data_IF_402867935524
#
_entry.id   IF_402867935524
#
_cell.length_a   1.000
_cell.length_b   1.000
_cell.length_c   1.000
_cell.angle_alpha   90.00
_cell.angle_beta   90.00
_cell.angle_gamma   90.00
#
_symmetry.space_group_name_H-M   'P 1'
#
loop_
_entity.id
_entity.type
_entity.pdbx_description
1 polymer ?
#
# COMPACT_ATOMS: atom_id res chain seq x y z
N UNK A 1 -43.96 2.55 0.13
CA UNK A 1 -43.04 2.52 1.54
C UNK A 1 -41.63 2.68 1.01
N UNK A 2 -41.20 4.10 1.18
CA UNK A 2 -39.97 4.39 0.66
C UNK A 2 -38.79 3.87 1.24
N UNK A 3 -37.91 2.49 0.54
CA UNK A 3 -36.93 2.14 0.87
C UNK A 3 -35.76 3.41 1.68
N UNK A 4 -35.55 3.55 2.74
CA UNK A 4 -34.80 4.22 3.48
C UNK A 4 -33.23 3.72 2.49
N UNK A 5 -32.37 4.59 2.76
CA UNK A 5 -30.99 4.37 1.73
C UNK A 5 -30.51 5.15 3.71
N UNK A 6 -30.13 3.93 4.55
CA UNK A 6 -29.42 3.93 5.68
C UNK A 6 -27.70 3.64 5.60
N UNK A 7 -27.07 5.40 6.04
CA UNK A 7 -25.92 5.27 5.97
C UNK A 7 -25.20 5.46 7.13
N UNK A 8 -24.25 3.94 7.54
CA UNK A 8 -23.55 3.64 8.46
C UNK A 8 -22.35 4.29 8.47
N UNK A 9 -21.52 4.71 10.04
CA UNK A 9 -20.53 4.83 10.01
C UNK A 9 -19.33 4.37 9.05
N UNK A 10 -18.28 4.97 8.76
CA UNK A 10 -17.10 3.81 7.92
C UNK A 10 -16.38 3.98 9.15
N UNK A 11 -15.97 2.44 9.78
CA UNK A 11 -15.01 1.63 10.34
C UNK A 11 -13.70 1.94 9.91
N UNK A 12 -13.55 1.96 8.50
CA UNK A 12 -11.99 1.77 7.67
C UNK A 12 -11.24 3.06 8.18
N UNK A 13 -10.39 3.16 8.56
CA UNK A 13 -9.35 4.09 9.15
C UNK A 13 -8.41 3.92 7.75
N UNK A 14 -8.78 4.08 6.34
CA UNK A 14 -7.38 4.75 5.68
C UNK A 14 -6.66 6.15 5.66
N UNK A 15 -5.68 6.15 5.57
CA UNK A 15 -4.67 7.21 5.91
C UNK A 15 -4.39 7.78 4.12
N UNK A 16 -4.32 8.60 3.81
CA UNK A 16 -3.30 9.11 2.66
C UNK A 16 -1.91 9.92 3.09
N UNK A 17 -0.86 9.34 2.46
CA UNK A 17 0.24 9.46 2.85
C UNK A 17 0.65 10.29 1.02
N UNK A 18 1.74 10.65 1.06
CA UNK A 18 2.61 11.34 -0.04
C UNK A 18 3.86 11.01 -0.22
N UNK A 19 4.45 10.46 -0.89
CA UNK A 19 6.01 9.81 -1.32
C UNK A 19 6.49 10.43 -2.09
N UNK A 20 7.77 10.62 -2.42
CA UNK A 20 8.68 10.51 -3.61
C UNK A 20 8.95 9.79 -3.74
N UNK A 21 9.02 9.22 -4.76
CA UNK A 21 9.37 7.91 -5.44
C UNK A 21 9.92 7.94 -7.04
N UNK A 22 11.08 7.22 -7.53
CA UNK A 22 11.79 7.18 -8.52
C UNK A 22 10.62 7.07 -9.80
N UNK A 23 10.43 7.62 -11.08
CA UNK A 23 9.97 7.53 -12.03
C UNK A 23 10.09 6.28 -12.68
N UNK A 24 10.66 5.79 -12.86
CA UNK A 24 10.78 4.22 -13.54
C UNK A 24 9.86 3.43 -12.63
N UNK A 25 10.07 3.70 -11.23
CA UNK A 25 9.08 2.40 -11.04
C UNK A 25 7.53 3.36 -10.29
N UNK A 26 7.45 4.51 -10.93
CA UNK A 26 5.76 5.19 -11.03
C UNK A 26 5.26 4.08 -12.32
N UNK A 27 6.66 4.22 -13.24
CA UNK A 27 6.12 3.73 -14.61
C UNK A 27 5.85 2.40 -14.33
N UNK A 28 6.44 1.04 -13.76
CA UNK A 28 6.18 -0.35 -13.69
C UNK A 28 4.99 -0.12 -13.35
N UNK A 29 4.35 0.56 -11.96
CA UNK A 29 3.18 0.62 -11.23
C UNK A 29 1.81 0.63 -12.55
N UNK A 30 2.36 1.49 -12.91
CA UNK A 30 1.07 1.60 -14.44
C UNK A 30 0.88 0.97 -14.94
N UNK A 31 1.96 0.46 -15.60
CA UNK A 31 1.50 -0.84 -16.85
C UNK A 31 1.51 -2.01 -15.87
N UNK A 32 1.40 -2.54 -14.63
CA UNK A 32 1.03 -3.48 -13.70
C UNK A 32 -0.30 -3.06 -13.71
N UNK A 33 -0.57 -1.78 -13.15
CA UNK A 33 -1.92 -1.53 -12.76
C UNK A 33 -3.02 -2.14 -14.44
N UNK A 34 -2.53 -1.50 -15.31
CA UNK A 34 -2.87 -1.97 -16.84
C UNK A 34 -3.19 -3.04 -16.42
N UNK A 35 -1.88 -3.92 -16.76
CA UNK A 35 -2.10 -5.04 -17.08
C UNK A 35 -2.54 -6.03 -16.12
N UNK A 36 -3.04 -5.92 -14.92
CA UNK A 36 -3.93 -6.84 -13.77
C UNK A 36 -4.59 -6.18 -13.48
N UNK A 37 -5.54 -4.57 -14.16
CA UNK A 37 -7.21 -4.38 -14.18
C UNK A 37 -6.92 -4.13 -12.42
N UNK A 38 -5.67 -3.77 -11.86
CA UNK A 38 -5.98 -3.17 -10.21
C UNK A 38 -5.47 -2.10 -10.60
N UNK A 39 -5.88 -1.28 -9.29
CA UNK A 39 -5.42 0.32 -9.08
C UNK A 39 -4.10 -0.20 -8.58
N UNK A 40 -3.66 1.68 -8.90
CA UNK A 40 -2.13 1.61 -8.93
C UNK A 40 -2.22 1.82 -7.13
N UNK A 41 -2.85 2.67 -6.08
CA UNK A 41 -3.19 2.01 -4.95
C UNK A 41 -3.18 1.09 -4.21
N UNK A 42 -4.08 0.13 -4.63
CA UNK A 42 -4.41 -1.60 -4.30
C UNK A 42 -2.63 -2.15 -4.80
N UNK A 43 -1.62 -2.26 -5.83
CA UNK A 43 -0.62 -2.59 -6.09
C UNK A 43 0.23 -2.15 -5.09
N UNK A 44 0.38 -1.01 -5.13
CA UNK A 44 1.39 -0.39 -3.64
C UNK A 44 1.26 -1.30 -2.38
N UNK A 45 -0.24 -1.22 -1.93
CA UNK A 45 -0.77 -1.74 -0.89
C UNK A 45 0.02 -3.23 -0.34
N UNK A 46 -0.20 -4.01 -1.87
CA UNK A 46 -0.01 -5.56 -2.02
C UNK A 46 1.67 -5.87 -2.34
N UNK A 47 2.66 -4.67 -2.54
CA UNK A 47 3.86 -4.87 -2.15
C UNK A 47 4.14 -4.38 -1.50
N UNK A 48 3.64 -3.34 -0.09
CA UNK A 48 4.08 -2.95 1.02
C UNK A 48 4.47 -3.97 1.96
N UNK A 49 2.37 -4.63 1.89
CA UNK A 49 2.34 -5.96 2.85
C UNK A 49 3.51 -7.01 2.47
N UNK A 50 3.81 -7.18 1.39
CA UNK A 50 4.43 -8.22 0.78
C UNK A 50 6.19 -7.79 1.35
N UNK A 51 6.64 -6.67 1.28
CA UNK A 51 7.26 -6.08 1.76
C UNK A 51 7.81 -6.23 2.84
N UNK A 52 6.74 -5.84 3.87
CA UNK A 52 7.09 -5.92 5.49
C UNK A 52 6.81 -7.61 5.86
N UNK A 53 6.30 -8.55 5.07
CA UNK A 53 6.23 -9.87 5.57
C UNK A 53 7.28 -10.72 5.27
N UNK A 54 8.10 -9.88 4.32
CA UNK A 54 9.16 -10.67 4.04
C UNK A 54 10.71 -9.86 4.32
N UNK A 55 10.66 -8.70 5.38
CA UNK A 55 11.33 -8.06 5.75
C UNK A 55 11.93 -8.79 7.02
N UNK A 56 13.42 -8.52 6.80
CA UNK A 56 14.24 -9.10 8.16
C UNK A 56 14.47 -7.89 8.81
N UNK A 57 14.93 -7.69 10.29
CA UNK A 57 15.53 -6.73 10.53
C UNK A 57 16.71 -7.43 11.38
N UNK A 58 17.69 -6.52 11.13
CA UNK A 58 18.70 -7.19 11.79
C UNK A 58 19.30 -5.99 12.77
N UNK A 59 19.05 -5.85 13.99
CA UNK A 59 19.63 -5.02 14.83
C UNK A 59 21.19 -5.24 15.09
N UNK A 60 21.55 -4.60 14.72
CA UNK A 60 23.20 -4.32 14.91
C UNK A 60 23.39 -4.14 16.47
N UNK A 61 23.76 -5.58 16.85
CA UNK A 61 24.60 -5.78 18.35
C UNK A 61 25.81 -4.99 18.13
N UNK A 62 25.97 -3.57 18.65
CA UNK A 62 26.73 -2.62 18.99
C UNK A 62 27.66 -3.85 19.68
N UNK A 63 28.68 -4.71 19.22
CA UNK A 63 30.37 -5.41 19.44
C UNK A 63 31.56 -4.22 19.56
N UNK A 64 30.88 -3.09 20.27
CA UNK A 64 32.26 -2.39 20.74
C UNK A 64 33.47 -3.33 21.34
N UNK A 65 34.93 -3.12 20.65
CA UNK A 65 36.63 -3.56 20.61
C UNK A 65 36.60 -2.81 22.13
#
# INVERSE_FOLDING_TARGET
MKEKFIVTPKTTRSVTMTIRIDSELSEKLDELALKSKRSRNELINLSLRYAFDNLEFIEETEEKP
#
